data_IF_113483804772
#
_entry.id   IF_113483804772
#
_cell.length_a   1.000
_cell.length_b   1.000
_cell.length_c   1.000
_cell.angle_alpha   90.00
_cell.angle_beta   90.00
_cell.angle_gamma   90.00
#
_symmetry.space_group_name_H-M   'P 1'
#
loop_
_entity.id
_entity.type
_entity.pdbx_description
1 polymer ?
#
# COMPACT_ATOMS: atom_id res chain seq x y z
N UNK A 1 -15.06 -16.31 15.19
CA UNK A 1 -13.29 -16.04 14.61
C UNK A 1 -13.02 -15.07 14.84
N UNK A 2 -13.28 -13.70 15.01
CA UNK A 2 -13.25 -12.48 15.99
C UNK A 2 -13.44 -12.10 17.08
N UNK A 3 -14.37 -13.37 17.98
CA UNK A 3 -14.50 -12.94 19.19
C UNK A 3 -13.88 -13.75 19.93
N UNK A 4 -13.04 -14.54 20.08
CA UNK A 4 -12.26 -15.40 20.77
C UNK A 4 -10.82 -14.33 21.46
N UNK A 5 -10.64 -14.41 22.91
CA UNK A 5 -9.84 -13.08 23.66
C UNK A 5 -8.59 -13.39 23.14
N UNK A 6 -7.80 -14.64 22.57
CA UNK A 6 -6.80 -14.58 21.93
C UNK A 6 -6.69 -13.52 20.63
N UNK A 7 -7.51 -13.45 19.92
CA UNK A 7 -7.71 -12.95 18.94
C UNK A 7 -7.69 -11.26 19.03
N UNK A 8 -8.79 -11.29 19.77
CA UNK A 8 -8.47 -9.78 20.69
C UNK A 8 -7.03 -9.05 20.98
N UNK A 9 -6.48 -9.68 21.37
CA UNK A 9 -5.13 -9.72 22.50
C UNK A 9 -4.41 -9.54 21.33
N UNK A 10 -3.93 -10.77 20.25
CA UNK A 10 -3.57 -10.67 18.90
C UNK A 10 -3.77 -9.09 17.82
N UNK A 11 -4.97 -8.90 17.81
CA UNK A 11 -4.84 -7.83 17.06
C UNK A 11 -4.75 -6.39 17.95
N UNK A 12 -4.84 -6.71 19.04
CA UNK A 12 -4.31 -5.15 20.06
C UNK A 12 -2.86 -5.14 19.89
N UNK A 13 -2.32 -6.06 20.43
CA UNK A 13 -0.75 -6.64 20.10
C UNK A 13 -0.30 -6.18 18.68
N UNK A 14 -0.77 -6.51 17.64
CA UNK A 14 -0.12 -5.88 16.10
C UNK A 14 -0.71 -4.79 16.13
N UNK A 15 -1.73 -3.88 16.63
CA UNK A 15 -1.98 -2.77 16.56
C UNK A 15 -0.63 -1.91 17.07
N UNK A 16 -0.96 -2.15 18.73
CA UNK A 16 0.65 -1.30 19.02
C UNK A 16 1.66 -1.45 18.39
N UNK A 17 2.38 -2.68 18.21
CA UNK A 17 3.40 -2.55 17.33
C UNK A 17 3.44 -1.73 15.99
N UNK A 18 2.32 -2.26 15.24
CA UNK A 18 2.33 -1.16 14.30
C UNK A 18 2.53 0.40 14.70
N UNK A 19 2.16 1.22 15.39
CA UNK A 19 1.79 2.56 16.04
C UNK A 19 2.87 2.85 16.63
N UNK A 20 4.17 1.90 16.91
CA UNK A 20 5.27 1.83 17.58
C UNK A 20 6.53 2.02 16.33
N UNK A 21 6.05 1.49 15.07
CA UNK A 21 7.14 0.97 13.82
C UNK A 21 7.17 2.67 13.53
N UNK A 22 5.59 2.78 13.60
CA UNK A 22 5.27 4.64 12.79
C UNK A 22 5.62 5.51 13.52
N UNK A 23 5.15 5.72 14.32
CA UNK A 23 5.92 6.76 15.75
C UNK A 23 7.39 6.90 15.90
N UNK A 24 8.06 5.37 15.71
CA UNK A 24 9.31 5.43 15.58
C UNK A 24 10.07 6.09 14.38
N UNK A 25 9.60 6.05 13.23
CA UNK A 25 9.74 6.56 12.13
C UNK A 25 9.68 8.48 12.13
N UNK A 26 8.52 8.66 12.72
CA UNK A 26 8.34 9.96 13.22
C UNK A 26 9.55 10.80 14.13
N UNK A 27 9.76 10.05 15.16
CA UNK A 27 10.47 10.60 16.33
C UNK A 27 12.38 10.51 15.56
N UNK A 28 12.39 9.81 14.53
CA UNK A 28 14.32 9.54 14.21
C UNK A 28 13.62 10.77 12.59
N UNK A 29 12.72 11.17 12.33
CA UNK A 29 12.49 12.00 11.10
C UNK A 29 13.81 12.63 11.30
N UNK A 30 13.74 13.84 12.42
CA UNK A 30 14.62 15.13 12.36
C UNK A 30 16.28 14.19 12.70
N UNK A 31 16.64 13.29 12.90
CA UNK A 31 17.66 13.00 12.88
C UNK A 31 18.53 11.96 11.73
N UNK A 32 17.58 12.28 10.29
CA UNK A 32 18.01 11.50 9.07
C UNK A 32 18.89 12.34 8.55
N UNK A 33 20.02 11.83 7.56
CA UNK A 33 20.88 12.48 6.67
C UNK A 33 20.27 13.26 5.90
N UNK A 34 20.82 14.54 5.76
CA UNK A 34 19.54 15.71 5.35
C UNK A 34 20.70 16.03 3.42
N UNK A 35 22.12 15.46 3.41
CA UNK A 35 22.62 15.45 2.71
C UNK A 35 23.83 14.55 2.59
N UNK A 36 24.07 14.53 1.43
CA UNK A 36 25.06 13.15 0.99
C UNK A 36 24.32 11.77 0.20
N UNK A 37 24.79 10.54 0.24
CA UNK A 37 24.48 9.64 -0.49
C UNK A 37 23.66 9.00 0.39
N UNK A 38 23.46 8.83 0.97
CA UNK A 38 22.42 8.30 2.41
C UNK A 38 21.03 9.38 2.25
N UNK A 39 21.12 10.20 1.88
CA UNK A 39 19.75 11.08 2.05
C UNK A 39 19.54 11.39 0.63
N UNK A 40 20.38 11.37 -0.28
CA UNK A 40 19.59 10.82 -1.60
C UNK A 40 18.97 9.29 -1.77
N UNK A 41 19.57 8.37 -1.15
CA UNK A 41 18.84 7.09 -1.80
C UNK A 41 17.31 7.47 -0.92
N UNK A 42 17.59 7.51 0.76
CA UNK A 42 16.48 7.49 1.61
C UNK A 42 15.51 8.41 0.69
N UNK A 43 15.53 9.42 -0.25
CA UNK A 43 14.67 10.04 -1.03
C UNK A 43 13.68 9.09 -1.92
N UNK A 44 14.37 7.67 -2.26
CA UNK A 44 14.16 6.80 -3.39
C UNK A 44 13.25 5.60 -2.74
N UNK A 45 13.10 5.56 -1.69
CA UNK A 45 12.91 4.32 -0.83
C UNK A 45 11.36 4.07 -0.96
N UNK A 46 10.59 4.94 -0.87
CA UNK A 46 9.19 4.95 -0.43
C UNK A 46 8.56 4.68 -2.31
N UNK A 47 8.88 5.03 -2.89
CA UNK A 47 8.49 5.27 -4.18
C UNK A 47 9.38 3.50 -5.20
N UNK A 48 10.78 2.94 -4.37
CA UNK A 48 11.19 1.66 -4.72
C UNK A 48 10.56 0.72 -3.82
N UNK A 49 10.08 0.79 -2.71
CA UNK A 49 8.95 -0.11 -1.77
C UNK A 49 7.64 -0.71 -2.55
N UNK A 50 6.94 0.96 -2.92
CA UNK A 50 5.49 0.80 -3.73
C UNK A 50 5.43 0.02 -4.90
N UNK A 51 6.64 0.32 -5.55
CA UNK A 51 7.23 0.11 -6.86
C UNK A 51 7.17 -1.72 -6.50
N UNK A 52 8.30 -2.33 -5.51
CA UNK A 52 8.45 -3.98 -5.43
C UNK A 52 7.48 -4.54 -4.94
N UNK A 53 6.35 -3.59 -4.71
CA UNK A 53 5.14 -4.37 -3.61
C UNK A 53 4.30 -4.64 -4.75
N UNK A 54 3.54 -3.69 -5.59
CA UNK A 54 2.80 -3.61 -6.75
C UNK A 54 3.25 -4.57 -8.02
N UNK A 55 4.45 -4.08 -8.01
CA UNK A 55 4.93 -5.06 -9.33
C UNK A 55 4.50 -6.69 -9.51
N UNK A 56 5.30 -7.23 -8.67
CA UNK A 56 5.10 -8.24 -8.35
C UNK A 56 3.71 -9.06 -7.91
N UNK A 57 2.45 -8.39 -6.92
CA UNK A 57 1.34 -8.19 -6.99
C UNK A 57 0.44 -8.12 -8.77
N UNK A 58 0.84 -7.75 -9.88
CA UNK A 58 0.21 -7.55 -10.88
C UNK A 58 0.93 -9.06 -11.54
N UNK A 59 2.40 -8.93 -11.60
CA UNK A 59 2.66 -10.09 -12.20
C UNK A 59 2.26 -11.20 -12.40
N UNK A 60 1.87 -11.57 -10.96
CA UNK A 60 1.79 -13.20 -10.51
C UNK A 60 0.52 -13.06 -10.26
N UNK A 61 -0.60 -11.98 -9.86
CA UNK A 61 -1.90 -11.39 -10.41
C UNK A 61 -2.48 -12.14 -11.45
N UNK A 62 -4.13 -12.20 -11.63
CA UNK A 62 -5.10 -12.57 -12.10
C UNK A 62 -5.04 -11.24 -13.55
N UNK A 63 -6.01 -11.33 -14.44
CA UNK A 63 -6.66 -10.08 -15.32
C UNK A 63 -7.25 -9.10 -14.29
N UNK A 64 -7.93 -9.20 -13.51
CA UNK A 64 -8.25 -8.82 -12.51
C UNK A 64 -7.45 -7.78 -11.85
N UNK A 65 -6.48 -8.06 -11.50
CA UNK A 65 -5.27 -7.30 -10.50
C UNK A 65 -4.68 -6.00 -11.85
N UNK A 66 -4.54 -6.78 -12.85
CA UNK A 66 -3.87 -5.62 -13.80
C UNK A 66 -5.20 -4.93 -14.69
N UNK A 67 -5.88 -5.07 -14.48
CA UNK A 67 -7.42 -3.89 -14.84
C UNK A 67 -7.71 -3.15 -13.88
N UNK A 68 -7.46 -3.36 -12.53
CA UNK A 68 -7.73 -2.54 -11.33
C UNK A 68 -6.44 -1.76 -11.48
N UNK A 69 -5.07 -2.39 -11.77
CA UNK A 69 -3.79 -1.47 -11.84
C UNK A 69 -4.11 -0.16 -13.18
N UNK A 70 -4.71 -1.01 -14.18
CA UNK A 70 -4.91 0.47 -15.32
C UNK A 70 -5.72 1.26 -14.61
N UNK A 71 -6.98 0.59 -14.25
CA UNK A 71 -7.94 1.59 -13.96
C UNK A 71 -7.46 2.61 -12.76
N UNK A 72 -6.55 2.04 -11.82
CA UNK A 72 -5.73 3.07 -11.02
C UNK A 72 -4.95 4.16 -11.64
N UNK A 73 -4.08 3.66 -12.47
CA UNK A 73 -3.44 4.52 -13.01
C UNK A 73 -4.02 5.42 -13.62
N UNK A 74 -4.87 4.90 -14.43
CA UNK A 74 -5.76 6.18 -15.64
C UNK A 74 -6.61 7.06 -14.55
N UNK A 75 -7.14 7.02 -13.55
CA UNK A 75 -8.07 7.83 -12.69
C UNK A 75 -6.79 8.40 -11.81
N UNK A 76 -6.21 8.08 -11.22
CA UNK A 76 -5.31 8.97 -10.72
C UNK A 76 -4.19 10.11 -11.95
N UNK A 77 -4.21 9.83 -13.20
CA UNK A 77 -3.83 10.38 -14.55
C UNK A 77 -4.41 11.61 -14.07
N UNK A 78 -5.57 11.22 -15.04
CA UNK A 78 -6.74 12.33 -15.20
C UNK A 78 -7.29 13.07 -14.10
N UNK A 79 -7.15 12.16 -12.83
CA UNK A 79 -8.03 13.16 -12.05
C UNK A 79 -7.30 13.77 -10.44
N UNK A 80 -5.65 13.68 -11.07
CA UNK A 80 -4.77 14.02 -9.68
C UNK A 80 -5.12 13.41 -8.16
N UNK A 81 -6.38 12.73 -8.14
CA UNK A 81 -7.09 13.19 -6.92
C UNK A 81 -6.57 10.92 -6.12
N UNK A 82 -6.15 11.13 -5.19
CA UNK A 82 -5.87 9.85 -4.20
C UNK A 82 -6.88 9.02 -4.26
N UNK A 83 -7.96 9.81 -3.69
CA UNK A 83 -9.08 8.75 -3.00
C UNK A 83 -9.69 8.32 -4.26
N UNK A 84 -10.50 8.84 -5.20
CA UNK A 84 -10.95 8.63 -6.69
C UNK A 84 -9.88 7.46 -7.53
N UNK A 85 -8.32 7.68 -7.16
CA UNK A 85 -7.89 6.38 -7.40
C UNK A 85 -8.14 5.20 -6.54
N UNK A 86 -8.12 5.34 -5.53
CA UNK A 86 -7.98 4.29 -4.27
C UNK A 86 -9.14 4.03 -4.75
N UNK A 87 -10.47 4.23 -4.98
CA UNK A 87 -11.92 3.96 -5.09
C UNK A 87 -12.08 2.64 -6.29
N UNK A 88 -11.21 3.66 -7.56
CA UNK A 88 -11.44 3.10 -8.69
C UNK A 88 -10.47 1.83 -8.67
N UNK A 89 -9.34 1.63 -8.40
CA UNK A 89 -8.52 0.41 -7.79
C UNK A 89 -9.61 -1.12 -7.05
N UNK A 90 -10.22 -0.28 -5.96
CA UNK A 90 -11.01 -1.41 -5.09
C UNK A 90 -12.12 -1.93 -5.70
N UNK A 91 -13.00 -0.76 -6.18
CA UNK A 91 -14.17 -1.17 -7.22
C UNK A 91 -13.28 -2.03 -8.36
N UNK A 92 -12.51 -1.42 -9.13
CA UNK A 92 -12.24 -2.39 -10.27
C UNK A 92 -11.63 -4.16 -9.98
N UNK A 93 -11.23 -4.36 -9.28
CA UNK A 93 -10.29 -5.75 -8.69
C UNK A 93 -11.78 -6.60 -8.22
N UNK A 94 -12.86 -5.86 -7.68
CA UNK A 94 -14.14 -6.41 -7.37
C UNK A 94 -15.24 -6.82 -8.99
N UNK A 95 -15.23 -5.75 -9.24
CA UNK A 95 -15.28 -5.85 -10.89
C UNK A 95 -14.97 -6.49 -11.65
N UNK A 96 -13.85 -6.83 -11.30
CA UNK A 96 -13.07 -7.51 -12.55
C UNK A 96 -13.36 -8.78 -12.25
N UNK A 97 -12.96 -9.17 -10.66
CA UNK A 97 -13.33 -10.90 -10.43
C UNK A 97 -14.60 -11.16 -10.36
N UNK A 98 -15.77 -10.02 -10.26
CA UNK A 98 -17.28 -10.61 -10.18
C UNK A 98 -16.97 -10.95 -12.26
N UNK A 99 -16.96 -10.33 -12.98
CA UNK A 99 -17.13 -10.19 -14.22
C UNK A 99 -16.56 -11.76 -15.22
N UNK A 100 -15.03 -11.59 -14.31
CA UNK A 100 -14.69 -12.89 -14.88
C UNK A 100 -14.83 -14.18 -14.33
N UNK A 101 -15.22 -14.16 -12.95
CA UNK A 101 -15.95 -15.34 -11.97
C UNK A 101 -14.53 -15.98 -11.54
N UNK A 102 -13.55 -15.30 -11.22
CA UNK A 102 -12.63 -15.98 -10.84
C UNK A 102 -12.46 -15.27 -8.90
#
# INVERSE_FOLDING_TARGET
>A
MLTSPEALFAIAGMAIVTLLVKAGGLLLADRLPRHGFAASWLRHIPGAVLASLVAPAIVTGSAAELLAALATALVFFVTRNLFAAMAAGVAGVYFARLALGI
#
